data_IF_725328120187
#
_entry.id   IF_725328120187
#
_cell.length_a   1.000
_cell.length_b   1.000
_cell.length_c   1.000
_cell.angle_alpha   90.00
_cell.angle_beta   90.00
_cell.angle_gamma   90.00
#
_symmetry.space_group_name_H-M   'P 1'
#
loop_
_entity.id
_entity.type
_entity.pdbx_description
1 polymer ?
#
# COMPACT_ATOMS: atom_id res chain seq x y z
N UNK A 1 18.90 5.06 19.50
CA UNK A 1 17.61 5.61 19.53
C UNK A 1 16.42 4.96 20.88
N UNK A 2 15.57 5.13 20.82
CA UNK A 2 14.91 5.55 22.03
C UNK A 2 13.60 4.00 20.96
N UNK A 3 13.40 2.83 21.96
CA UNK A 3 12.41 2.30 21.14
C UNK A 3 10.94 2.59 21.47
N UNK A 4 10.62 2.62 19.93
CA UNK A 4 9.34 3.02 19.89
C UNK A 4 8.32 1.46 20.37
N UNK A 5 7.08 2.54 20.71
CA UNK A 5 6.06 1.27 21.36
C UNK A 5 5.36 0.59 20.49
N UNK A 6 5.07 -0.68 19.87
CA UNK A 6 3.75 -1.41 19.45
C UNK A 6 2.91 -2.05 20.09
N UNK A 7 1.77 -1.70 20.08
CA UNK A 7 0.49 -2.58 20.62
C UNK A 7 0.03 -3.88 19.56
N UNK A 8 -0.14 -5.24 20.38
CA UNK A 8 -0.55 -6.22 19.86
C UNK A 8 -1.72 -6.86 20.79
N UNK A 9 -2.30 -7.27 19.54
CA UNK A 9 -3.51 -8.57 19.68
C UNK A 9 -3.79 -9.32 18.94
N UNK A 10 -3.97 -10.71 19.36
CA UNK A 10 -3.96 -11.76 18.42
C UNK A 10 -6.18 -12.03 17.83
N UNK A 11 -6.10 -12.88 17.17
CA UNK A 11 -7.77 -12.85 16.62
C UNK A 11 -8.66 -14.02 17.56
N UNK A 12 -7.45 -14.23 18.68
CA UNK A 12 -8.60 -15.31 19.50
C UNK A 12 -9.74 -14.17 20.22
N UNK A 13 -10.74 -14.83 19.82
CA UNK A 13 -12.21 -14.60 20.61
C UNK A 13 -12.31 -14.84 21.92
N UNK A 14 -12.90 -14.16 23.11
CA UNK A 14 -14.24 -15.29 23.80
C UNK A 14 -15.43 -14.85 23.60
N UNK A 15 -16.25 -15.41 24.39
CA UNK A 15 -17.69 -14.88 24.45
C UNK A 15 -17.87 -13.76 24.94
N UNK A 16 -18.82 -12.60 23.90
CA UNK A 16 -18.47 -11.15 24.32
C UNK A 16 -17.87 -10.19 23.54
N UNK A 17 -16.83 -10.90 23.21
CA UNK A 17 -16.19 -9.97 22.58
C UNK A 17 -15.53 -10.39 21.07
N UNK A 18 -15.70 -9.70 20.21
CA UNK A 18 -15.41 -9.65 18.59
C UNK A 18 -13.92 -9.15 18.36
N UNK A 19 -13.45 -9.58 16.98
CA UNK A 19 -12.62 -8.76 16.81
C UNK A 19 -11.88 -7.65 16.72
N UNK A 20 -13.71 -7.10 16.26
CA UNK A 20 -14.44 -5.91 15.86
C UNK A 20 -13.59 -4.97 17.54
N UNK A 21 -14.16 -5.50 18.43
CA UNK A 21 -13.96 -4.81 19.95
C UNK A 21 -12.66 -5.05 20.07
N UNK A 22 -12.28 -6.22 20.01
CA UNK A 22 -10.55 -6.18 20.02
C UNK A 22 -9.65 -5.11 19.29
N UNK A 23 -9.86 -4.60 18.10
CA UNK A 23 -9.53 -3.58 17.62
C UNK A 23 -9.94 -2.27 17.70
N UNK A 24 -10.54 -2.09 18.25
CA UNK A 24 -11.51 -0.87 18.83
C UNK A 24 -10.59 -0.35 20.35
N UNK A 25 -9.89 -1.48 20.87
CA UNK A 25 -9.70 -1.67 22.19
C UNK A 25 -7.83 -1.63 22.01
N UNK A 26 -7.60 -2.19 20.99
CA UNK A 26 -6.31 -1.61 20.07
C UNK A 26 -5.97 -0.58 20.00
N UNK A 27 -6.56 0.14 18.90
CA UNK A 27 -6.63 1.64 18.63
C UNK A 27 -6.22 2.52 19.84
N UNK A 28 -7.35 2.43 20.75
CA UNK A 28 -7.75 3.05 22.45
C UNK A 28 -6.14 3.04 22.94
N UNK A 29 -5.74 1.76 23.40
CA UNK A 29 -4.91 1.35 24.00
C UNK A 29 -3.61 2.20 23.48
N UNK A 30 -3.45 2.01 22.07
CA UNK A 30 -2.02 2.55 21.31
C UNK A 30 -2.29 4.07 21.16
N UNK A 31 -3.25 4.35 21.79
CA UNK A 31 -3.42 6.27 21.80
C UNK A 31 -4.23 6.70 20.43
N UNK A 32 -5.16 5.92 20.28
CA UNK A 32 -5.99 7.02 19.09
C UNK A 32 -6.53 8.25 19.56
N UNK A 33 -6.73 8.33 20.61
CA UNK A 33 -7.34 8.97 21.23
C UNK A 33 -6.42 10.43 21.60
N UNK A 34 -5.53 10.56 21.32
CA UNK A 34 -4.19 11.46 22.19
C UNK A 34 -4.13 12.31 21.01
N UNK A 35 -4.50 12.01 19.84
CA UNK A 35 -5.05 13.44 18.44
C UNK A 35 -6.11 13.66 18.48
N UNK A 36 -6.19 15.42 18.76
CA UNK A 36 -7.12 15.80 19.04
C UNK A 36 -7.93 16.18 17.10
N UNK A 37 -8.53 15.09 16.84
CA UNK A 37 -9.36 15.10 15.91
C UNK A 37 -10.62 16.24 15.30
N UNK A 38 -10.91 16.88 16.20
CA UNK A 38 -12.49 17.94 16.28
C UNK A 38 -12.16 18.72 15.44
N UNK A 39 -13.73 18.59 14.68
CA UNK A 39 -13.20 19.51 13.18
C UNK A 39 -12.40 19.23 12.00
N UNK A 40 -11.33 17.97 12.15
CA UNK A 40 -10.21 18.31 10.96
C UNK A 40 -10.79 16.51 10.20
N UNK A 41 -10.12 17.02 8.98
CA UNK A 41 -10.34 15.95 7.65
C UNK A 41 -9.44 14.67 8.14
N UNK A 42 -9.51 13.62 8.47
CA UNK A 42 -8.82 12.80 8.28
C UNK A 42 -8.94 11.40 7.12
N UNK A 43 -8.15 11.62 6.57
CA UNK A 43 -7.54 10.76 5.90
C UNK A 43 -7.23 8.40 6.33
N UNK A 44 -8.15 7.76 6.35
CA UNK A 44 -8.07 6.64 6.74
C UNK A 44 -7.34 5.73 5.15
N UNK A 45 -6.41 5.77 4.89
CA UNK A 45 -5.55 5.04 3.96
C UNK A 45 -5.62 3.49 3.62
N UNK A 46 -5.97 2.72 2.77
CA UNK A 46 -5.95 1.48 2.60
C UNK A 46 -5.90 1.01 1.55
N UNK A 47 -6.00 -0.28 1.55
CA UNK A 47 -6.45 -0.87 -0.17
C UNK A 47 -7.50 -1.49 -0.11
N UNK A 48 -8.07 -1.32 -1.63
CA UNK A 48 -9.75 -1.83 -1.30
C UNK A 48 -9.89 -3.20 -1.65
N UNK A 49 -8.60 -3.74 -2.33
CA UNK A 49 -8.36 -5.02 -2.88
C UNK A 49 -8.64 -4.86 -4.75
N UNK A 50 -8.44 -5.78 -5.36
CA UNK A 50 -8.73 -5.85 -6.79
C UNK A 50 -9.71 -7.06 -6.94
N UNK A 51 -10.68 -6.65 -7.88
CA UNK A 51 -11.62 -7.62 -8.26
C UNK A 51 -11.06 -9.30 -8.16
N UNK A 52 -11.70 -10.07 -7.60
CA UNK A 52 -11.32 -11.32 -7.84
C UNK A 52 -10.40 -11.92 -6.50
N UNK A 53 -9.79 -10.91 -5.66
CA UNK A 53 -8.64 -11.31 -4.33
C UNK A 53 -9.95 -11.09 -3.78
N UNK A 54 -9.73 -11.99 -2.54
CA UNK A 54 -10.45 -12.35 -1.41
C UNK A 54 -10.08 -12.59 -0.02
N UNK A 55 -8.61 -11.80 0.30
CA UNK A 55 -7.57 -11.87 0.88
C UNK A 55 -7.46 -10.21 1.25
N UNK A 56 -8.31 -9.02 0.56
CA UNK A 56 -8.19 -7.99 1.48
C UNK A 56 -8.71 -7.76 2.55
N UNK A 57 -8.60 -6.63 3.18
CA UNK A 57 -8.87 -6.49 4.77
C UNK A 57 -10.24 -6.13 4.51
N UNK A 58 -11.47 -7.08 5.25
CA UNK A 58 -13.38 -6.39 5.44
C UNK A 58 -12.98 -5.32 5.92
N UNK A 59 -14.31 -4.33 4.76
CA UNK A 59 -15.33 -3.21 5.23
C UNK A 59 -15.13 -3.18 6.60
N UNK A 60 -15.67 -3.99 7.55
CA UNK A 60 -16.33 -3.68 8.67
C UNK A 60 -15.22 -3.63 9.59
N UNK A 61 -13.75 -3.59 9.25
CA UNK A 61 -12.41 -2.95 10.23
C UNK A 61 -12.11 -1.55 10.00
N UNK A 62 -12.18 -0.73 8.74
CA UNK A 62 -12.55 0.57 8.21
C UNK A 62 -13.36 1.10 9.28
N UNK A 63 -14.80 0.37 9.17
CA UNK A 63 -15.71 1.19 10.05
C UNK A 63 -15.61 1.79 11.51
N UNK A 64 -15.13 0.27 12.31
CA UNK A 64 -14.24 0.66 13.90
C UNK A 64 -13.67 1.70 13.90
N UNK A 65 -12.59 1.97 12.33
CA UNK A 65 -11.50 3.19 12.67
C UNK A 65 -12.26 4.85 12.50
N UNK A 66 -13.11 4.27 11.37
CA UNK A 66 -13.73 5.54 11.15
C UNK A 66 -14.68 6.17 12.12
N UNK A 67 -15.28 5.25 12.96
CA UNK A 67 -16.25 5.38 14.23
C UNK A 67 -15.56 6.01 15.28
N UNK A 68 -13.86 5.19 15.53
CA UNK A 68 -13.75 5.96 16.63
C UNK A 68 -12.96 7.61 15.88
N UNK A 69 -12.70 7.72 14.64
CA UNK A 69 -12.65 9.28 14.65
C UNK A 69 -13.73 10.25 14.50
N UNK A 70 -14.75 9.57 14.50
CA UNK A 70 -16.41 10.18 14.57
C UNK A 70 -16.51 10.63 15.93
N UNK A 71 -16.47 9.42 17.04
CA UNK A 71 -16.52 9.51 18.34
C UNK A 71 -15.63 10.79 18.95
N UNK A 72 -14.32 11.25 18.11
CA UNK A 72 -13.77 12.60 18.86
C UNK A 72 -13.63 13.80 17.68
N UNK A 73 -14.73 13.77 17.08
CA UNK A 73 -15.71 15.18 16.18
C UNK A 73 -14.63 15.08 15.10
N UNK A 74 -13.69 13.99 14.53
CA UNK A 74 -12.95 14.01 13.18
C UNK A 74 -14.28 13.89 11.71
N UNK A 75 -13.44 13.97 10.82
CA UNK A 75 -14.70 13.95 9.71
C UNK A 75 -13.40 13.02 8.91
N UNK A 76 -13.96 11.98 9.03
CA UNK A 76 -13.28 10.76 8.54
C UNK A 76 -13.32 10.36 6.88
N UNK A 77 -12.61 10.04 5.93
CA UNK A 77 -12.88 9.37 4.62
C UNK A 77 -11.87 8.35 4.32
N UNK A 78 -12.37 7.19 3.87
CA UNK A 78 -11.19 6.13 3.21
C UNK A 78 -10.86 6.82 2.05
N UNK A 79 -9.56 6.16 2.06
CA UNK A 79 -8.59 6.29 0.91
C UNK A 79 -8.33 5.51 0.16
N UNK A 80 -7.55 5.82 -0.94
CA UNK A 80 -6.28 5.23 -2.02
C UNK A 80 -6.37 6.15 -3.12
N UNK A 81 -5.03 5.72 -4.30
CA UNK A 81 -4.67 6.28 -5.16
C UNK A 81 -4.61 5.22 -6.31
N UNK A 82 -4.87 5.13 -7.63
CA UNK A 82 -4.99 5.03 -9.06
C UNK A 82 -4.00 4.21 -8.93
N UNK A 83 -4.00 2.87 -9.87
CA UNK A 83 -2.96 1.88 -10.51
C UNK A 83 -2.39 1.96 -11.28
N UNK A 84 -1.07 1.83 -11.54
CA UNK A 84 -0.44 1.81 -12.67
C UNK A 84 -0.60 0.19 -13.45
N UNK A 85 -1.40 -0.45 -13.14
CA UNK A 85 -1.41 -1.59 -13.71
C UNK A 85 -2.67 -1.73 -13.97
N UNK A 86 -3.05 -2.84 -14.96
CA UNK A 86 -3.99 -3.74 -15.89
C UNK A 86 -5.09 -3.95 -14.32
N UNK A 87 -6.24 -3.74 -14.24
CA UNK A 87 -6.99 -3.84 -13.57
C UNK A 87 -7.93 -2.78 -13.31
N UNK A 88 -8.93 -3.04 -12.78
CA UNK A 88 -10.20 -2.43 -12.23
C UNK A 88 -10.05 -0.88 -11.22
N UNK A 89 -8.85 -0.43 -11.03
CA UNK A 89 -8.74 0.47 -10.65
C UNK A 89 -7.73 0.99 -11.36
N UNK A 90 -8.02 1.69 -12.49
CA UNK A 90 -7.37 2.86 -13.44
C UNK A 90 -7.42 4.17 -13.34
N UNK A 91 -8.63 4.43 -12.93
CA UNK A 91 -9.38 6.04 -12.59
C UNK A 91 -10.49 5.40 -11.91
N UNK A 92 -10.52 6.75 -11.34
CA UNK A 92 -11.78 7.01 -10.08
C UNK A 92 -13.25 5.93 -10.06
N UNK A 93 -13.55 6.04 -11.09
CA UNK A 93 -15.07 5.41 -11.24
C UNK A 93 -14.81 4.09 -11.48
N UNK A 94 -13.85 3.61 -12.06
CA UNK A 94 -13.59 1.97 -12.17
C UNK A 94 -13.17 1.90 -10.34
N UNK A 95 -12.06 2.47 -9.77
CA UNK A 95 -11.27 2.28 -8.14
C UNK A 95 -12.70 2.12 -7.80
N UNK A 96 -13.40 3.33 -7.42
CA UNK A 96 -14.81 3.59 -6.49
C UNK A 96 -16.16 2.19 -6.71
N UNK A 97 -16.07 1.78 -8.43
CA UNK A 97 -16.59 0.73 -8.50
C UNK A 97 -16.42 -1.07 -7.85
N UNK A 98 -14.90 -1.37 -8.35
CA UNK A 98 -14.31 -1.77 -7.15
C UNK A 98 -14.20 -1.51 -5.95
N UNK A 99 -13.86 -1.01 -5.65
CA UNK A 99 -14.29 -0.75 -4.01
C UNK A 99 -15.53 -0.89 -3.58
N UNK A 100 -16.88 -1.00 -4.09
CA UNK A 100 -18.03 -0.68 -3.85
C UNK A 100 -18.32 -2.27 -4.12
N UNK A 101 -17.71 -2.81 -5.17
CA UNK A 101 -18.23 -4.39 -5.39
C UNK A 101 -17.34 -5.26 -3.83
N UNK A 102 -16.26 -4.97 -3.33
CA UNK A 102 -15.43 -5.29 -1.99
C UNK A 102 -15.95 -5.56 -1.60
N UNK A 103 -17.34 -4.52 -1.03
CA UNK A 103 -18.18 -4.05 0.00
C UNK A 103 -17.91 -2.48 0.58
N UNK A 104 -17.00 -2.06 0.48
CA UNK A 104 -16.57 -0.52 0.67
C UNK A 104 -17.58 0.65 0.23
N UNK A 105 -18.54 0.94 0.82
CA UNK A 105 -19.13 2.28 0.74
C UNK A 105 -19.50 3.18 2.13
N UNK A 106 -20.45 3.89 1.93
CA UNK A 106 -20.88 4.64 2.87
C UNK A 106 -21.55 3.87 4.16
N UNK A 107 -22.59 2.68 3.46
CA UNK A 107 -22.99 1.96 4.43
C UNK A 107 -22.65 0.77 5.08
N UNK A 108 -21.33 0.22 4.64
CA UNK A 108 -20.71 -0.84 5.34
C UNK A 108 -19.67 -0.04 5.97
N UNK A 109 -18.77 0.72 5.37
CA UNK A 109 -17.68 1.65 6.21
C UNK A 109 -18.25 3.26 7.16
N UNK A 110 -19.01 3.80 6.97
CA UNK A 110 -19.98 4.55 7.46
C UNK A 110 -18.98 5.93 7.43
N UNK A 111 -18.54 5.84 6.44
CA UNK A 111 -17.57 7.55 5.72
C UNK A 111 -17.85 7.12 4.26
N UNK A 112 -17.33 8.27 3.71
CA UNK A 112 -17.18 8.93 2.23
C UNK A 112 -15.71 7.93 1.30
N UNK A 113 -15.86 7.46 0.64
CA UNK A 113 -14.26 7.20 -0.35
C UNK A 113 -14.00 8.29 -1.35
N UNK A 114 -12.69 8.89 -1.15
CA UNK A 114 -12.51 9.47 -2.31
C UNK A 114 -10.96 8.81 -2.72
N UNK A 115 -10.95 8.86 -3.74
CA UNK A 115 -9.51 8.59 -4.32
C UNK A 115 -8.88 9.59 -4.70
N UNK A 116 -7.65 9.49 -3.72
CA UNK A 116 -6.65 10.39 -3.51
C UNK A 116 -5.94 11.41 -4.73
N UNK A 117 -5.46 10.66 -5.92
CA UNK A 117 -5.00 11.45 -7.41
C UNK A 117 -6.06 11.41 -8.16
N UNK A 118 -7.26 11.91 -7.61
CA UNK A 118 -8.40 12.36 -8.45
C UNK A 118 -8.87 11.46 -9.90
N UNK A 119 -9.36 11.84 -10.52
CA UNK A 119 -10.69 10.91 -11.75
C UNK A 119 -9.55 10.26 -12.55
N UNK A 120 -8.06 10.82 -13.08
CA UNK A 120 -6.61 10.12 -13.70
C UNK A 120 -5.80 9.30 -13.27
N UNK A 121 -5.90 9.68 -12.32
CA UNK A 121 -4.34 9.65 -11.14
C UNK A 121 -3.76 10.42 -11.33
N UNK A 122 -3.80 11.87 -11.64
CA UNK A 122 -3.08 13.20 -11.96
C UNK A 122 -3.35 14.50 -11.22
N UNK A 123 -4.36 14.26 -9.99
CA UNK A 123 -4.36 15.21 -8.88
C UNK A 123 -3.32 14.85 -7.41
N UNK A 124 -1.96 15.64 -7.78
CA UNK A 124 -1.08 15.67 -7.09
C UNK A 124 -0.48 16.73 -6.60
N UNK A 125 0.05 17.02 -5.38
CA UNK A 125 1.15 18.16 -4.88
C UNK A 125 2.60 17.24 -4.89
N UNK A 126 3.53 18.05 -5.59
CA UNK A 126 4.93 17.65 -4.67
C UNK A 126 4.91 17.81 -3.28
N UNK A 127 5.86 16.97 -3.00
CA UNK A 127 6.19 17.13 -1.55
C UNK A 127 7.65 17.04 -0.98
N UNK A 128 8.52 17.79 -0.44
CA UNK A 128 9.80 17.51 -0.35
C UNK A 128 9.79 16.51 0.97
N UNK A 129 10.99 15.73 0.08
CA UNK A 129 11.37 14.37 0.84
C UNK A 129 12.56 15.33 2.42
N UNK A 130 12.31 14.54 3.45
CA UNK A 130 13.16 15.52 4.21
C UNK A 130 14.09 14.36 4.40
N UNK A 131 15.48 14.58 4.18
CA UNK A 131 16.48 13.69 4.06
C UNK A 131 16.53 12.44 3.30
N UNK A 132 16.10 12.44 2.24
CA UNK A 132 15.87 11.69 1.12
C UNK A 132 17.49 11.61 0.27
N UNK A 133 17.26 10.73 -0.22
CA UNK A 133 18.74 9.95 -1.11
C UNK A 133 18.03 9.74 -2.55
N UNK A 134 16.95 9.19 -2.73
CA UNK A 134 16.67 8.61 -4.19
C UNK A 134 15.41 9.92 -4.78
N UNK A 135 14.82 10.70 -4.02
CA UNK A 135 13.56 11.17 -4.15
C UNK A 135 13.95 12.64 -3.56
N UNK A 136 14.15 13.60 -4.09
CA UNK A 136 14.10 15.32 -3.63
C UNK A 136 12.28 15.45 -3.36
N UNK A 137 11.81 15.10 -3.86
CA UNK A 137 10.23 15.07 -3.69
C UNK A 137 9.76 13.91 -4.30
N UNK A 138 8.59 13.79 -3.81
CA UNK A 138 7.44 12.17 -3.71
C UNK A 138 5.99 13.06 -4.19
N UNK A 139 5.31 12.92 -4.85
CA UNK A 139 4.31 13.08 -6.15
C UNK A 139 3.39 12.38 -5.51
N UNK A 140 2.57 12.92 -4.50
CA UNK A 140 1.18 12.56 -3.52
C UNK A 140 -0.30 12.25 -4.02
N UNK A 141 -0.98 12.11 -3.91
CA UNK A 141 -2.32 12.43 -4.37
C UNK A 141 -2.84 13.46 -3.58
N UNK A 142 -3.56 14.31 -4.02
CA UNK A 142 -4.11 15.93 -3.91
C UNK A 142 -4.92 15.80 -2.46
N UNK A 143 -5.99 14.73 -2.59
CA UNK A 143 -6.68 14.48 -1.16
C UNK A 143 -5.87 14.37 -0.10
N UNK A 144 -4.96 13.05 0.07
CA UNK A 144 -4.54 12.64 0.77
C UNK A 144 -3.53 13.87 1.91
N UNK A 145 -2.90 14.86 1.38
CA UNK A 145 -2.26 15.94 1.66
C UNK A 145 -2.96 16.58 2.18
N UNK A 146 -4.23 16.86 1.70
CA UNK A 146 -5.29 18.29 2.26
C UNK A 146 -5.47 17.34 3.60
N UNK A 147 -5.57 16.55 3.61
CA UNK A 147 -6.45 16.41 5.07
C UNK A 147 -5.81 16.53 6.37
N UNK A 148 -5.54 17.05 7.47
CA UNK A 148 -5.06 17.13 8.58
C UNK A 148 -4.57 16.21 9.12
N UNK A 149 -4.70 15.12 9.64
CA UNK A 149 -4.63 13.98 9.92
C UNK A 149 -4.44 12.56 8.93
N UNK A 150 -3.64 11.47 8.94
CA UNK A 150 -3.46 10.60 8.38
C UNK A 150 -3.43 9.62 8.96
N UNK A 151 -4.20 8.35 9.31
CA UNK A 151 -4.58 6.96 9.41
C UNK A 151 -4.21 5.49 8.33
N UNK A 152 -2.98 4.88 8.35
CA UNK A 152 -3.05 3.83 7.41
C UNK A 152 -3.93 2.98 8.15
N UNK A 153 -4.96 1.94 7.65
CA UNK A 153 -5.18 0.58 7.60
C UNK A 153 -4.26 0.33 7.04
N UNK A 154 -4.13 -1.36 7.33
CA UNK A 154 -3.23 -1.78 6.35
C UNK A 154 -3.24 -3.10 6.46
N UNK A 155 -3.51 -3.97 5.44
CA UNK A 155 -3.22 -5.52 5.02
C UNK A 155 -1.90 -6.24 5.35
N UNK A 156 -1.10 -6.98 6.03
CA UNK A 156 -0.08 -7.44 6.22
C UNK A 156 0.18 -8.43 5.80
N UNK A 157 0.42 -8.58 4.45
CA UNK A 157 0.64 -9.82 3.59
C UNK A 157 1.89 -9.95 2.85
N UNK A 158 2.61 -11.10 2.19
CA UNK A 158 3.39 -11.11 1.35
C UNK A 158 3.32 -10.79 0.08
N UNK A 159 4.59 -10.38 -0.50
CA UNK A 159 4.69 -9.42 -2.15
C UNK A 159 5.50 -10.01 -2.82
N UNK A 160 5.42 -10.06 -3.86
CA UNK A 160 6.21 -10.61 -4.92
C UNK A 160 7.79 -9.77 -5.27
N UNK A 161 7.99 -8.36 -5.03
CA UNK A 161 9.14 -7.68 -5.26
C UNK A 161 9.83 -7.00 -3.94
N UNK A 162 8.78 -6.62 -3.16
CA UNK A 162 9.11 -6.43 -1.89
C UNK A 162 8.74 -6.99 -0.05
N UNK A 163 8.67 -8.37 -0.68
CA UNK A 163 8.89 -9.61 0.36
C UNK A 163 7.75 -9.41 1.11
N UNK A 164 7.50 -8.11 1.84
CA UNK A 164 5.80 -8.43 2.45
C UNK A 164 4.92 -6.68 1.95
N UNK A 165 4.10 -6.90 1.76
CA UNK A 165 3.00 -5.31 2.17
C UNK A 165 2.89 -4.98 3.05
N UNK A 166 3.05 -3.94 4.03
CA UNK A 166 3.07 -3.92 5.60
C UNK A 166 2.58 -1.93 5.22
N UNK A 167 2.40 -1.58 6.22
CA UNK A 167 2.56 -0.11 6.34
C UNK A 167 3.16 1.01 5.35
N UNK A 168 4.22 0.64 5.51
CA UNK A 168 5.25 1.49 4.32
C UNK A 168 4.83 1.25 3.26
N UNK A 169 4.83 0.63 2.40
CA UNK A 169 3.85 -0.10 1.02
C UNK A 169 2.58 0.38 1.27
N UNK A 170 1.94 0.72 2.06
CA UNK A 170 0.44 1.45 2.05
C UNK A 170 0.34 2.31 1.86
N UNK A 171 1.50 3.16 2.77
CA UNK A 171 1.86 4.57 2.97
C UNK A 171 2.53 4.94 1.37
N UNK A 172 3.13 4.83 1.06
CA UNK A 172 4.74 5.15 0.42
C UNK A 172 4.05 4.99 -1.05
N UNK A 173 4.14 3.58 -1.51
CA UNK A 173 3.18 3.79 -2.83
C UNK A 173 2.09 4.13 -3.13
N UNK A 174 0.86 3.30 -1.78
CA UNK A 174 -0.16 3.67 -2.19
C UNK A 174 -0.84 5.23 -2.24
N UNK A 175 0.29 6.17 -1.87
CA UNK A 175 -0.66 7.16 -1.74
C UNK A 175 0.38 8.03 -2.50
N UNK A 176 1.21 7.23 -4.01
CA UNK A 176 1.63 7.96 -4.53
C UNK A 176 0.59 7.88 -5.24
N UNK A 177 0.75 9.24 -6.47
CA UNK A 177 0.32 9.72 -7.86
C UNK A 177 0.13 8.38 -8.59
N UNK A 178 -0.56 8.48 -10.04
CA UNK A 178 0.39 7.68 -10.88
C UNK A 178 1.65 7.96 -11.34
N UNK A 179 2.30 9.77 -11.30
CA UNK A 179 3.45 9.88 -11.46
C UNK A 179 4.38 9.80 -10.81
N UNK A 180 3.61 9.74 -9.34
CA UNK A 180 5.07 9.32 -7.98
C UNK A 180 4.99 7.80 -8.18
N UNK A 181 4.00 7.02 -8.50
CA UNK A 181 3.97 5.38 -8.11
C UNK A 181 5.50 4.86 -9.45
N UNK A 182 5.47 5.71 -10.90
CA UNK A 182 5.95 5.76 -12.11
C UNK A 182 7.55 6.20 -11.30
N UNK A 183 7.73 6.94 -10.54
CA UNK A 183 8.80 7.11 -9.97
C UNK A 183 9.40 6.45 -9.55
N UNK A 184 8.78 5.42 -8.24
CA UNK A 184 9.13 4.74 -7.52
C UNK A 184 9.35 3.80 -7.97
N UNK A 185 8.72 2.80 -9.36
CA UNK A 185 8.94 1.65 -9.76
C UNK A 185 10.03 1.78 -11.12
N UNK A 186 10.43 2.54 -12.36
CA UNK A 186 10.93 2.57 -13.16
C UNK A 186 11.49 4.26 -13.97
N UNK A 187 11.89 4.89 -13.12
CA UNK A 187 12.63 6.07 -13.15
C UNK A 187 12.07 6.94 -14.36
N UNK A 188 10.27 7.00 -13.76
CA UNK A 188 9.41 7.00 -14.83
C UNK A 188 9.20 7.47 -16.15
N UNK A 189 9.18 6.07 -16.79
CA UNK A 189 9.10 5.81 -18.28
C UNK A 189 8.36 4.79 -18.52
N UNK A 190 6.96 4.56 -19.45
CA UNK A 190 6.51 3.91 -19.64
C UNK A 190 6.61 3.32 -20.74
N UNK A 191 6.49 1.90 -21.32
CA UNK A 191 6.37 1.32 -22.58
C UNK A 191 5.50 0.62 -23.09
N UNK A 192 5.76 0.22 -24.31
CA UNK A 192 4.91 -0.19 -25.30
C UNK A 192 4.65 -1.41 -25.78
N UNK A 193 3.89 -2.29 -25.65
CA UNK A 193 4.38 -3.22 -25.77
C UNK A 193 3.57 -3.79 -27.51
N UNK A 194 4.11 -3.93 -28.48
CA UNK A 194 4.00 -3.72 -29.79
C UNK A 194 2.81 -4.70 -29.99
N UNK A 195 2.49 -5.79 -29.69
CA UNK A 195 1.82 -7.29 -30.13
C UNK A 195 0.13 -6.90 -29.37
N UNK A 196 -0.01 -6.42 -28.25
CA UNK A 196 -0.70 -6.14 -27.73
C UNK A 196 -1.19 -4.47 -28.21
N UNK A 197 -0.16 -3.53 -28.94
CA UNK A 197 -1.09 -2.39 -29.24
C UNK A 197 -1.86 -2.76 -30.32
N UNK A 198 -3.05 -1.61 -30.41
CA UNK A 198 -4.21 -1.73 -31.59
C UNK A 198 -3.98 -0.64 -32.57
N UNK A 199 -3.33 0.30 -32.35
CA UNK A 199 -3.22 1.81 -32.98
C UNK A 199 -4.54 2.90 -32.36
N UNK A 200 -5.04 2.49 -31.44
CA UNK A 200 -6.18 3.10 -31.56
C UNK A 200 -6.28 4.24 -30.77
N UNK A 201 -4.97 5.08 -30.55
CA UNK A 201 -4.48 6.25 -29.98
C UNK A 201 -5.22 6.87 -29.02
N UNK A 202 -5.53 5.98 -28.10
CA UNK A 202 -6.02 6.60 -26.72
C UNK A 202 -5.14 7.66 -25.56
N UNK A 203 -3.77 6.82 -26.16
CA UNK A 203 -2.93 6.77 -24.98
C UNK A 203 -2.31 8.22 -25.50
N UNK A 204 -2.01 8.64 -27.19
CA UNK A 204 -1.85 9.83 -27.16
C UNK A 204 -2.78 11.51 -27.21
N UNK A 205 -3.54 10.47 -26.82
CA UNK A 205 -4.86 11.70 -26.71
C UNK A 205 -4.75 12.35 -25.51
N UNK A 206 -4.38 11.16 -24.69
CA UNK A 206 -4.06 11.61 -23.24
C UNK A 206 -2.59 12.09 -22.82
N UNK A 207 -2.03 11.93 -23.40
CA UNK A 207 -0.32 12.32 -23.85
C UNK A 207 -0.41 14.08 -23.86
N UNK A 208 -0.33 14.56 -22.24
CA UNK A 208 -0.33 16.38 -22.33
C UNK A 208 0.95 16.95 -23.09
N UNK A 209 2.14 15.99 -22.95
CA UNK A 209 3.34 16.56 -23.72
C UNK A 209 3.88 16.09 -25.35
N UNK A 210 2.98 15.04 -25.78
CA UNK A 210 2.94 15.08 -27.25
C UNK A 210 4.17 13.93 -27.32
N UNK A 211 4.23 13.07 -26.33
CA UNK A 211 5.21 12.15 -26.33
C UNK A 211 5.38 11.04 -27.24
N UNK A 212 3.95 10.45 -27.71
CA UNK A 212 3.48 9.20 -28.32
C UNK A 212 3.07 9.57 -29.93
N UNK A 213 3.87 8.87 -30.76
CA UNK A 213 3.40 8.75 -32.34
C UNK A 213 3.01 7.62 -32.54
N UNK A 214 3.02 7.12 -33.56
CA UNK A 214 2.13 6.01 -34.26
C UNK A 214 3.49 5.52 -35.50
N UNK A 215 3.84 4.44 -35.63
CA UNK A 215 4.50 3.75 -36.38
C UNK A 215 4.22 2.49 -36.97
N UNK A 216 3.77 2.24 -38.34
CA UNK A 216 2.89 0.76 -38.08
C UNK A 216 1.90 0.69 -37.95
N UNK A 217 0.89 1.56 -37.45
CA UNK A 217 -0.16 1.19 -36.63
C UNK A 217 0.12 1.12 -35.00
N UNK A 218 1.18 1.37 -34.76
CA UNK A 218 1.30 0.95 -32.96
C UNK A 218 2.17 1.96 -32.74
N UNK A 219 1.54 2.30 -31.10
CA UNK A 219 2.02 3.31 -30.66
C UNK A 219 3.50 3.55 -30.13
N UNK A 220 4.49 4.40 -30.33
CA UNK A 220 6.08 4.48 -30.14
C UNK A 220 5.92 5.83 -29.30
N UNK A 221 6.52 6.24 -28.13
CA UNK A 221 7.09 6.36 -27.10
C UNK A 221 8.10 7.32 -27.13
N UNK A 222 8.10 8.83 -27.44
CA UNK A 222 9.45 9.69 -27.25
C UNK A 222 9.84 10.17 -26.11
N UNK A 223 10.87 9.49 -25.61
CA UNK A 223 11.62 9.48 -24.17
C UNK A 223 11.64 10.96 -23.87
N UNK A 224 12.87 11.80 -24.96
CA UNK A 224 12.86 13.27 -24.64
C UNK A 224 11.24 13.88 -24.01
N UNK A 225 10.67 13.56 -25.02
CA UNK A 225 9.07 14.59 -24.44
C UNK A 225 8.20 13.78 -23.20
N UNK A 226 8.77 12.88 -23.19
CA UNK A 226 7.74 12.02 -21.86
C UNK A 226 8.18 12.71 -21.31
N UNK A 227 7.16 12.91 -19.79
CA UNK A 227 7.14 13.27 -18.18
C UNK A 227 6.90 11.97 -17.25
N UNK A 228 6.94 10.78 -18.07
CA UNK A 228 6.76 9.64 -16.54
C UNK A 228 4.84 9.98 -16.21
N UNK A 229 4.29 10.48 -16.11
CA UNK A 229 2.97 10.68 -15.78
C UNK A 229 1.90 9.57 -15.77
N UNK A 230 2.56 8.87 -16.50
CA UNK A 230 1.51 7.26 -16.50
C UNK A 230 0.30 7.35 -17.40
N UNK A 231 -0.37 8.60 -17.79
CA UNK A 231 -1.64 8.94 -18.29
C UNK A 231 -2.14 7.90 -19.33
N UNK A 232 -0.95 7.54 -20.12
CA UNK A 232 -1.24 6.67 -21.24
C UNK A 232 -1.64 4.96 -20.95
N UNK A 233 -0.65 4.58 -19.43
CA UNK A 233 -0.71 3.09 -18.68
C UNK A 233 -2.63 3.52 -18.78
N UNK A 234 -3.07 4.61 -17.71
CA UNK A 234 -4.60 4.04 -17.34
C UNK A 234 -5.42 4.28 -18.77
N UNK A 235 -5.20 5.29 -19.89
CA UNK A 235 -5.76 5.30 -20.87
C UNK A 235 -5.43 3.91 -22.07
N UNK A 236 -5.11 3.18 -21.79
CA UNK A 236 -5.15 1.85 -22.84
C UNK A 236 -6.15 0.68 -22.09
N UNK A 237 -6.55 0.70 -23.13
CA UNK A 237 -7.54 -0.52 -23.01
C UNK A 237 -7.32 -1.88 -23.36
N UNK A 238 -6.05 -2.18 -23.95
CA UNK A 238 -5.71 -3.39 -24.26
C UNK A 238 -4.10 -3.32 -23.79
N UNK A 239 -3.94 -2.53 -22.41
CA UNK A 239 -2.70 -3.08 -21.73
C UNK A 239 -1.61 -3.44 -22.80
N UNK A 240 -1.33 -2.54 -23.55
CA UNK A 240 -0.40 -2.56 -24.29
C UNK A 240 1.05 -1.31 -24.15
N UNK A 241 -0.01 -0.74 -23.68
CA UNK A 241 0.94 0.52 -22.42
C UNK A 241 1.10 0.25 -21.31
N UNK A 242 2.28 -0.06 -21.07
CA UNK A 242 3.18 -0.46 -19.36
C UNK A 242 4.17 -0.13 -18.63
N UNK A 243 4.10 -0.54 -17.48
CA UNK A 243 5.43 -0.11 -16.68
C UNK A 243 6.29 -0.98 -16.70
N UNK A 244 7.90 -0.79 -17.72
CA UNK A 244 8.60 -1.85 -17.83
C UNK A 244 8.99 -2.13 -16.27
N UNK A 245 9.32 -3.12 -15.87
CA UNK A 245 9.77 -3.35 -14.48
C UNK A 245 11.53 -3.04 -14.51
N UNK A 246 12.61 -2.00 -14.20
CA UNK A 246 13.08 -1.67 -14.53
C UNK A 246 14.31 -1.61 -13.40
N UNK A 247 13.37 -1.25 -12.03
CA UNK A 247 14.19 -0.99 -10.87
C UNK A 247 14.74 -2.20 -10.47
N UNK A 248 15.64 -2.46 -9.42
CA UNK A 248 16.38 -3.34 -8.56
C UNK A 248 14.67 -3.18 -7.32
N UNK A 249 14.82 -4.40 -6.92
CA UNK A 249 13.71 -4.17 -5.70
C UNK A 249 14.46 -3.52 -4.69
N UNK A 250 15.43 -3.76 -4.39
CA UNK A 250 15.81 -2.71 -3.76
C UNK A 250 15.38 -1.05 -3.74
N UNK A 251 16.04 -0.62 -4.78
CA UNK A 251 15.70 0.98 -4.91
C UNK A 251 13.96 1.14 -4.82
N UNK A 252 13.42 0.20 -5.24
CA UNK A 252 11.90 0.50 -4.84
C UNK A 252 11.44 0.63 -3.98
N UNK A 253 11.88 -0.19 -2.66
CA UNK A 253 11.89 -0.69 -1.41
C UNK A 253 12.51 1.01 -0.44
N UNK A 254 13.33 1.55 -0.74
CA UNK A 254 14.21 2.56 -0.54
C UNK A 254 13.20 3.93 -1.01
N UNK A 255 12.78 3.68 -2.06
CA UNK A 255 12.00 5.02 -2.51
C UNK A 255 10.83 4.56 -1.48
N UNK A 256 10.07 3.78 -1.67
CA UNK A 256 8.93 3.63 -1.04
C UNK A 256 9.03 4.34 0.57
N UNK A 257 9.79 4.26 1.36
CA UNK A 257 10.13 4.61 2.53
C UNK A 257 10.10 6.12 2.40
N UNK A 258 11.23 6.87 1.44
CA UNK A 258 10.94 8.05 1.25
C UNK A 258 9.64 8.74 1.39
N UNK A 259 8.77 8.03 0.44
CA UNK A 259 7.37 8.27 -0.26
C UNK A 259 6.61 8.66 1.02
N UNK A 260 6.48 7.06 2.01
CA UNK A 260 5.78 7.46 2.91
C UNK A 260 6.45 7.87 3.91
N UNK A 261 7.69 8.63 4.19
CA UNK A 261 8.20 10.41 5.17
C UNK A 261 7.98 11.20 4.34
N UNK A 262 7.77 11.41 3.05
CA UNK A 262 7.09 12.57 2.98
C UNK A 262 5.56 12.84 3.00
N UNK A 263 4.94 11.24 2.90
CA UNK A 263 2.92 11.58 3.83
C UNK A 263 3.49 12.18 5.08
N UNK A 264 4.13 11.28 6.12
CA UNK A 264 3.33 11.24 7.41
C UNK A 264 4.43 12.63 8.02
N UNK A 265 5.42 13.36 7.69
CA UNK A 265 6.30 14.26 7.99
C UNK A 265 4.96 15.56 8.29
N UNK A 266 5.23 16.34 9.56
CA UNK A 266 5.08 17.14 10.09
C UNK A 266 3.18 17.22 10.52
N UNK A 267 2.73 16.17 10.35
CA UNK A 267 1.50 16.25 10.69
C UNK A 267 1.12 14.90 11.37
N UNK A 268 0.18 14.66 12.34
CA UNK A 268 -0.20 13.67 13.30
C UNK A 268 -0.68 12.78 12.11
N UNK A 269 0.10 11.45 13.06
CA UNK A 269 -0.11 10.14 11.88
C UNK A 269 -0.77 9.13 13.28
N UNK A 270 -0.94 8.34 12.72
CA UNK A 270 -1.09 6.76 13.04
C UNK A 270 -1.45 5.65 12.72
N UNK A 271 -0.93 4.31 12.87
CA UNK A 271 -0.60 3.13 11.92
C UNK A 271 -1.31 1.72 12.49
N UNK A 272 -1.97 1.29 11.65
CA UNK A 272 -2.55 0.22 12.40
C UNK A 272 -2.27 -1.00 10.76
N UNK A 273 -1.74 -2.37 11.56
CA UNK A 273 -1.67 -3.39 10.53
C UNK A 273 -2.59 -4.12 10.93
N UNK A 274 -3.06 -5.05 10.28
CA UNK A 274 -3.93 -6.75 10.65
C UNK A 274 -3.27 -7.82 9.68
N UNK A 275 -2.25 -7.92 10.56
CA UNK A 275 -1.76 -9.91 9.59
C UNK A 275 -2.79 -11.10 9.79
N UNK A 276 -3.29 -10.88 8.78
CA UNK A 276 -4.21 -11.97 8.59
C UNK A 276 -4.21 -12.05 6.74
N UNK A 277 -4.83 -13.36 7.05
CA UNK A 277 -5.09 -14.18 5.60
C UNK A 277 -3.72 -13.52 4.33
N UNK A 278 -2.45 -14.36 4.67
CA UNK A 278 -1.39 -13.74 4.80
C UNK A 278 -0.96 -15.01 3.33
N UNK A 279 -1.37 -14.18 2.07
CA UNK A 279 -1.16 -14.32 0.87
C UNK A 279 0.53 -13.84 0.73
N UNK A 280 0.97 -14.71 -0.48
CA UNK A 280 2.17 -14.34 -1.11
C UNK A 280 2.53 -13.06 -1.97
N UNK A 281 1.16 -12.68 -2.59
CA UNK A 281 1.48 -11.92 -3.65
C UNK A 281 0.36 -10.59 -3.24
N UNK A 282 0.67 -9.64 -3.65
CA UNK A 282 -0.30 -8.05 -3.15
C UNK A 282 -1.39 -8.48 -3.66
N UNK A 283 -2.58 -7.31 -2.62
CA UNK A 283 -3.70 -7.31 -3.42
C UNK A 283 -4.22 -6.63 -4.04
N UNK A 284 -3.17 -6.42 -4.98
CA UNK A 284 -3.19 -5.73 -6.40
C UNK A 284 -3.38 -6.32 -7.48
N UNK A 285 -3.21 -7.81 -7.16
CA UNK A 285 -3.79 -9.05 -7.81
C UNK A 285 -5.22 -9.63 -7.52
N UNK A 286 -5.67 -9.56 -8.72
CA UNK A 286 -7.50 -10.21 -8.65
C UNK A 286 -6.97 -12.07 -8.27
N UNK A 287 -6.27 -12.54 -8.89
CA UNK A 287 -5.72 -13.84 -8.27
C UNK A 287 -4.87 -13.53 -6.90
N UNK A 288 -5.56 -13.53 -5.79
CA UNK A 288 -4.87 -14.13 -4.60
C UNK A 288 -4.28 -15.56 -4.48
N UNK A 289 -3.18 -16.04 -3.75
CA UNK A 289 -3.46 -17.53 -4.05
C UNK A 289 -3.75 -18.01 -2.35
N UNK A 290 -3.55 -18.62 -1.56
CA UNK A 290 -3.85 -19.58 -0.28
C UNK A 290 -2.83 -18.63 0.92
N UNK A 291 -2.75 -18.47 1.96
CA UNK A 291 -2.10 -18.19 2.97
C UNK A 291 -1.09 -18.60 3.07
N UNK A 292 0.18 -18.22 3.14
CA UNK A 292 1.09 -18.96 3.63
C UNK A 292 2.04 -18.94 5.20
N UNK A 293 1.33 -18.52 5.78
CA UNK A 293 1.14 -18.06 7.37
C UNK A 293 -0.35 -18.16 7.80
N UNK A 294 -0.28 -19.02 9.21
CA UNK A 294 -1.61 -18.78 9.69
C UNK A 294 -2.12 -17.32 10.13
N UNK A 295 -3.20 -16.85 10.50
CA UNK A 295 -3.63 -15.29 11.25
C UNK A 295 -3.15 -15.07 12.11
N UNK A 296 -2.22 -14.27 12.69
CA UNK A 296 -0.95 -13.80 13.29
C UNK A 296 -2.16 -12.85 14.68
N UNK A 297 -2.34 -11.44 14.05
CA UNK A 297 -2.99 -10.65 15.14
C UNK A 297 -3.04 -9.81 14.59
N UNK A 298 -3.44 -8.07 15.16
CA UNK A 298 -3.55 -6.67 14.99
C UNK A 298 -2.65 -6.38 15.73
N UNK A 299 -2.10 -5.04 15.17
CA UNK A 299 -0.95 -3.91 15.88
C UNK A 299 -1.26 -2.91 15.34
N UNK A 300 -0.83 -1.69 16.51
CA UNK A 300 -0.99 -0.47 15.99
C UNK A 300 0.42 0.29 16.92
N UNK A 301 0.53 1.12 16.02
CA UNK A 301 1.89 2.02 16.39
C UNK A 301 1.84 3.95 15.89
N UNK A 302 2.35 4.65 16.34
CA UNK A 302 2.74 6.03 15.96
C UNK A 302 3.94 5.77 15.04
N UNK A 303 4.91 4.73 15.02
CA UNK A 303 6.29 4.32 14.40
C UNK A 303 5.51 3.68 13.57
N UNK A 304 5.57 3.69 12.03
CA UNK A 304 5.22 3.11 10.90
C UNK A 304 6.35 1.73 10.88
N UNK A 305 7.33 2.28 11.14
CA UNK A 305 8.98 1.30 10.89
C UNK A 305 8.77 0.33 12.26
N UNK A 306 8.32 0.74 13.13
CA UNK A 306 8.33 -0.09 14.47
C UNK A 306 7.29 -0.77 14.42
N UNK A 307 6.51 -1.00 13.59
CA UNK A 307 4.89 -1.22 12.79
C UNK A 307 5.38 -2.59 12.11
N UNK A 308 6.08 -2.11 11.19
CA UNK A 308 6.24 -2.98 9.87
C UNK A 308 7.31 -4.07 10.37
N UNK A 309 8.40 -3.72 11.15
CA UNK A 309 9.76 -3.98 11.68
C UNK A 309 8.75 -5.62 12.77
N UNK A 310 7.45 -4.98 13.60
CA UNK A 310 7.29 -6.14 14.47
C UNK A 310 6.41 -7.17 14.21
N UNK A 311 5.29 -6.64 12.74
CA UNK A 311 4.65 -7.49 11.60
C UNK A 311 5.57 -8.66 11.25
N UNK A 312 6.57 -8.23 10.77
CA UNK A 312 7.13 -8.87 10.14
C UNK A 312 8.34 -10.23 11.58
N UNK A 313 8.54 -9.93 12.24
CA UNK A 313 9.10 -10.70 13.30
C UNK A 313 7.98 -11.71 13.64
N UNK A 314 6.81 -11.57 13.53
CA UNK A 314 5.72 -12.07 13.98
C UNK A 314 5.22 -12.92 13.02
N UNK A 315 5.76 -12.89 12.03
CA UNK A 315 5.21 -13.09 10.81
C UNK A 315 6.77 -14.43 10.95
N UNK A 316 7.90 -14.44 10.76
CA UNK A 316 9.14 -15.08 10.13
C UNK A 316 9.01 -16.18 12.06
N UNK A 317 8.51 -15.79 13.17
CA UNK A 317 8.17 -17.04 14.06
C UNK A 317 6.68 -17.81 14.18
N UNK A 318 6.10 -17.83 12.56
CA UNK A 318 4.83 -18.41 12.88
C UNK A 318 5.55 -19.73 12.06
N UNK A 319 4.43 -20.58 12.66
CA UNK A 319 5.04 -22.06 10.95
C UNK A 319 4.01 -21.85 10.08
N UNK A 320 5.13 -22.47 8.72
CA UNK A 320 4.54 -22.35 7.39
C UNK A 320 3.41 -23.10 7.41
N UNK A 321 2.33 -22.61 6.63
CA UNK A 321 1.28 -23.53 5.95
C UNK A 321 1.96 -24.73 4.84
N UNK A 322 1.46 -25.88 5.43
CA UNK A 322 2.45 -26.80 4.29
C UNK A 322 1.77 -26.50 3.18
N UNK A 323 0.54 -26.39 2.84
CA UNK A 323 -0.58 -26.44 1.65
C UNK A 323 -0.52 -25.15 1.20
N UNK A 324 0.60 -24.19 0.71
CA UNK A 324 1.17 -22.89 0.45
C UNK A 324 1.71 -23.09 -0.08
N UNK A 325 2.48 -21.88 -1.27
CA UNK A 325 3.44 -21.88 -1.74
C UNK A 325 4.73 -21.55 -0.96
N UNK A 326 4.65 -21.11 0.15
CA UNK A 326 5.83 -21.52 1.10
C UNK A 326 5.94 -22.63 1.08
N UNK A 327 4.92 -23.49 1.75
CA UNK A 327 5.14 -24.87 1.98
C UNK A 327 5.97 -25.78 1.06
N UNK A 328 5.28 -25.39 -0.50
CA UNK A 328 5.59 -26.31 -1.21
C UNK A 328 7.20 -26.03 -1.72
N UNK A 329 7.45 -24.77 -1.35
CA UNK A 329 8.82 -24.50 -1.81
C UNK A 329 10.21 -25.15 -0.78
N UNK A 330 9.48 -25.03 0.90
CA UNK A 330 10.21 -25.81 1.65
C UNK A 330 10.01 -27.42 1.88
N UNK A 331 9.24 -27.54 1.24
CA UNK A 331 8.77 -29.10 0.71
C UNK A 331 10.29 -29.71 -0.30
N UNK A 332 11.03 -28.69 -1.27
CA UNK A 332 11.86 -29.42 -2.19
C UNK A 332 12.82 -29.63 -1.84
N UNK A 333 13.12 -31.15 -2.44
CA UNK A 333 14.57 -30.94 -1.46
C UNK A 333 16.60 -30.38 -2.30
N UNK A 334 15.83 -29.90 -3.04
CA UNK A 334 16.32 -29.37 -3.47
C UNK A 334 16.70 -27.35 -3.28
N UNK A 335 15.58 -27.12 -2.67
CA UNK A 335 15.53 -25.57 -2.07
C UNK A 335 16.26 -24.96 -1.17
N UNK A 336 16.92 -23.70 -1.31
CA UNK A 336 17.62 -23.08 -0.73
C UNK A 336 17.08 -22.56 0.52
N UNK A 337 16.19 -23.17 1.36
CA UNK A 337 16.10 -21.88 2.45
C UNK A 337 16.72 -21.21 3.07
N UNK A 338 16.42 -19.83 2.83
CA UNK A 338 16.89 -18.77 3.22
C UNK A 338 16.75 -18.94 5.17
N UNK A 339 15.70 -19.35 5.43
CA UNK A 339 15.16 -19.19 7.51
C UNK A 339 14.66 -17.52 7.39
N UNK A 340 13.48 -17.36 6.17
CA UNK A 340 13.08 -15.95 6.06
C UNK A 340 11.68 -16.34 5.16
N UNK A 341 10.49 -16.53 5.75
CA UNK A 341 9.74 -16.19 4.84
C UNK A 341 9.01 -16.04 3.42
N UNK A 342 9.53 -14.60 3.84
CA UNK A 342 9.42 -13.71 2.46
C UNK A 342 10.14 -14.16 1.76
N UNK A 343 11.79 -14.51 1.31
CA UNK A 343 12.17 -14.63 1.11
C UNK A 343 12.11 -16.08 0.25
N UNK A 344 12.00 -17.24 1.51
CA UNK A 344 11.20 -18.62 0.72
C UNK A 344 10.55 -18.62 0.30
N UNK A 345 9.32 -17.31 0.24
CA UNK A 345 8.10 -17.73 -0.74
C UNK A 345 8.79 -16.96 -1.84
N UNK A 346 9.51 -15.43 -2.10
CA UNK A 346 9.82 -14.82 -3.22
C UNK A 346 11.31 -14.49 -3.19
N UNK A 347 12.55 -15.45 -3.83
CA UNK A 347 13.83 -15.08 -3.33
C UNK A 347 14.68 -13.95 -3.51
N UNK A 348 13.90 -13.20 -4.58
CA UNK A 348 15.26 -11.85 -5.44
C UNK A 348 14.17 -10.87 -4.57
N UNK A 349 13.91 -10.75 -3.41
CA UNK A 349 13.19 -9.30 -2.47
C UNK A 349 14.66 -8.84 -1.48
N UNK A 350 14.09 -8.32 -0.57
CA UNK A 350 15.16 -7.30 0.12
C UNK A 350 14.22 -6.25 0.31
N UNK A 351 13.43 -6.77 1.56
CA UNK A 351 12.55 -6.03 2.54
C UNK A 351 12.92 -5.16 3.60
N UNK A 352 14.30 -5.78 4.37
CA UNK A 352 14.96 -4.69 5.10
C UNK A 352 15.11 -3.35 4.53
N UNK A 353 15.64 -3.23 3.20
CA UNK A 353 16.02 -1.87 2.70
C UNK A 353 14.93 -0.65 2.52
N UNK A 354 13.44 -0.91 3.23
CA UNK A 354 12.71 -0.25 3.25
C UNK A 354 12.55 -0.32 4.69
N UNK A 355 12.50 -0.87 5.59
CA UNK A 355 12.86 -0.37 7.15
C UNK A 355 14.35 0.49 7.16
N UNK A 356 15.27 -0.29 6.44
CA UNK A 356 16.83 0.51 6.74
C UNK A 356 16.30 1.83 6.34
N UNK A 357 16.09 2.08 4.79
CA UNK A 357 16.01 3.43 4.89
C UNK A 357 15.02 3.87 5.16
N UNK A 358 13.75 4.24 5.86
CA UNK A 358 13.30 4.47 6.88
C UNK A 358 13.21 5.04 8.27
N UNK A 359 14.38 4.14 8.29
CA UNK A 359 15.13 4.67 9.75
C UNK A 359 16.38 5.80 9.56
N UNK A 360 16.98 5.38 8.13
CA UNK A 360 17.85 6.04 8.22
C UNK A 360 17.54 7.87 7.87
N UNK A 361 16.36 8.06 6.90
CA UNK A 361 16.17 9.06 6.95
C UNK A 361 15.20 9.81 8.58
N UNK A 362 14.87 9.18 8.99
CA UNK A 362 14.38 9.57 10.21
C UNK A 362 12.85 9.23 10.48
N UNK A 363 12.13 8.55 10.03
CA UNK A 363 10.71 8.52 9.75
C UNK A 363 10.40 7.52 10.67
N UNK A 364 10.93 6.56 11.61
CA UNK A 364 11.20 5.93 12.63
C UNK A 364 11.70 5.49 13.33
N UNK A 365 12.13 3.96 13.73
CA UNK A 365 13.30 2.93 14.46
C UNK A 365 12.75 1.41 13.83
N UNK A 366 13.58 0.63 13.74
CA UNK A 366 13.86 -1.02 13.43
C UNK A 366 13.41 -0.99 15.34
N UNK A 367 13.77 -0.68 16.13
CA UNK A 367 13.67 -1.43 17.54
C UNK A 367 12.72 -1.03 18.25
N UNK A 368 11.92 -1.72 18.82
CA UNK A 368 10.39 -1.74 19.63
C UNK A 368 10.46 -2.46 20.76
N UNK A 369 9.09 -1.58 21.71
CA UNK A 369 8.93 -2.99 22.89
C UNK A 369 7.71 -2.99 22.38
N UNK A 370 6.73 -4.70 22.69
CA UNK A 370 5.63 -4.71 22.18
C UNK A 370 4.57 -4.92 23.44
N UNK A 371 3.75 -4.20 23.50
CA UNK A 371 2.66 -4.33 24.49
C UNK A 371 1.90 -5.14 23.99
N UNK A 372 1.21 -6.08 25.02
CA UNK A 372 -0.45 -7.01 24.85
C UNK A 372 -1.39 -6.41 25.48
N UNK A 373 -2.47 -6.05 24.16
CA UNK A 373 -3.78 -5.56 24.88
C UNK A 373 -4.45 -6.86 24.65
N UNK A 374 -5.09 -6.86 25.88
CA UNK A 374 -6.08 -7.93 26.22
C UNK A 374 -7.57 -8.00 26.19
#
# INVERSE_FOLDING_TARGET
MEKSTVYFTDFRCSVGTSQLDKLKKLCIAAGIKDIDMEGKFVAIKMHFGELGNMAFLRPNYAKVVADLCKEQGGLPFLTDCNTLYPGSRKNALEHLNCANMNGFNTITTGCQIIIGDGLRGTDEVEVPVVNGEYCETALIGHAIMDADIFISLTHFKGHEATGFGGTLKNIGMGCGSRAGKMNQHASGKPAVNEELCRGCRRCAKECGSDAITYLNKKAVIDYDKCKGCGRCIGACSFDAVYNPNSSANELLDRKMAEYAQAVCHGRPCFHISLVQDISPNCDCHGENDAPILPDIGMFASFDPIALDQACADACLKAAPIANSQLGEHLAKPDWHCHHDHFKDSNPNIEWEATLDQGEKIGLGTRQYELKIVK
#
